data_IF_878588401340
#
_entry.id   IF_878588401340
#
_cell.length_a   1.000
_cell.length_b   1.000
_cell.length_c   1.000
_cell.angle_alpha   90.00
_cell.angle_beta   90.00
_cell.angle_gamma   90.00
#
_symmetry.space_group_name_H-M   'P 1'
#
loop_
_entity.id
_entity.type
_entity.pdbx_description
1 polymer ?
#
# COMPACT_ATOMS: atom_id res chain seq x y z
N UNK A 1 28.50 28.08 47.96
CA UNK A 1 27.05 27.73 47.86
C UNK A 1 26.46 27.48 46.66
N UNK A 2 26.41 26.18 45.86
CA UNK A 2 26.26 26.23 44.94
C UNK A 2 24.59 25.25 45.01
N UNK A 3 23.62 25.89 44.05
CA UNK A 3 22.46 24.96 44.20
C UNK A 3 22.54 24.51 43.07
N UNK A 4 22.23 22.93 43.26
CA UNK A 4 21.66 21.85 42.65
C UNK A 4 20.35 22.43 41.51
N UNK A 5 20.01 21.88 40.55
CA UNK A 5 18.51 21.85 39.37
C UNK A 5 18.11 20.90 39.92
N UNK A 6 16.71 20.72 40.26
CA UNK A 6 15.44 20.02 40.42
C UNK A 6 15.12 18.84 39.88
N UNK A 7 15.26 17.94 39.79
CA UNK A 7 14.65 16.47 38.92
C UNK A 7 12.85 16.74 38.39
N UNK A 8 13.63 16.47 37.55
CA UNK A 8 11.67 16.61 36.63
C UNK A 8 11.27 15.30 36.74
N UNK A 9 10.38 15.03 37.39
CA UNK A 9 9.10 13.56 37.45
C UNK A 9 8.42 13.76 36.15
N UNK A 10 8.80 12.59 35.32
CA UNK A 10 7.99 11.88 34.01
C UNK A 10 6.55 11.25 34.71
N UNK A 11 5.87 12.03 33.90
CA UNK A 11 4.29 11.70 34.13
C UNK A 11 3.97 10.81 33.30
N UNK A 12 2.87 9.37 33.45
CA UNK A 12 2.70 8.35 33.37
C UNK A 12 2.01 8.32 32.34
N UNK A 13 2.24 8.43 31.05
CA UNK A 13 1.03 8.44 29.57
C UNK A 13 0.02 7.37 30.21
N UNK A 14 -1.28 8.08 29.59
CA UNK A 14 -2.81 7.24 29.70
C UNK A 14 -2.18 6.57 28.09
N UNK A 15 -3.32 5.44 28.15
CA UNK A 15 -3.34 4.43 26.76
C UNK A 15 -4.06 5.96 26.03
N UNK A 16 -3.61 5.75 24.73
CA UNK A 16 -4.06 6.30 23.70
C UNK A 16 -5.30 5.66 23.24
N UNK A 17 -6.59 6.24 23.28
CA UNK A 17 -7.45 5.40 22.62
C UNK A 17 -7.56 5.89 21.19
N UNK A 18 -7.43 4.67 20.38
CA UNK A 18 -7.30 5.02 18.36
C UNK A 18 -8.62 5.52 18.44
N UNK A 19 -8.61 6.35 17.43
CA UNK A 19 -10.39 6.33 16.36
C UNK A 19 -10.70 5.03 15.82
N UNK A 20 -11.80 5.13 15.41
CA UNK A 20 -12.18 3.71 15.13
C UNK A 20 -12.17 3.71 13.66
N UNK A 21 -11.27 3.01 13.10
CA UNK A 21 -10.97 2.65 12.04
C UNK A 21 -12.36 2.19 11.04
N UNK A 22 -13.20 3.71 10.03
CA UNK A 22 -14.52 3.15 9.59
C UNK A 22 -14.35 1.96 9.04
N UNK A 23 -15.32 1.20 9.68
CA UNK A 23 -15.68 -0.03 8.50
C UNK A 23 -16.93 0.51 8.60
N UNK A 24 -17.00 1.17 7.31
CA UNK A 24 -18.41 1.43 6.03
C UNK A 24 -18.63 0.43 5.25
N UNK A 25 -18.92 -0.63 5.83
CA UNK A 25 -19.61 -2.05 5.02
C UNK A 25 -20.10 -1.01 3.62
N UNK A 26 -19.52 -1.10 2.30
CA UNK A 26 -19.24 -0.31 0.96
C UNK A 26 -19.96 -1.96 0.79
N UNK A 27 -21.73 -1.73 0.33
CA UNK A 27 -21.85 -3.24 -0.87
C UNK A 27 -21.69 -2.48 -1.77
N UNK A 28 -20.42 -4.21 -2.12
CA UNK A 28 -20.03 -4.17 -2.96
C UNK A 28 -21.25 -5.18 -4.35
N UNK A 29 -21.77 -4.07 -4.91
CA UNK A 29 -22.61 -4.82 -6.29
C UNK A 29 -22.24 -5.47 -6.96
N UNK A 30 -21.93 -7.08 -6.84
CA UNK A 30 -21.96 -8.00 -7.73
C UNK A 30 -21.33 -7.34 -9.29
N UNK A 31 -20.22 -6.47 -9.71
CA UNK A 31 -20.36 -6.18 -11.23
C UNK A 31 -20.13 -7.49 -11.81
N UNK A 32 -20.49 -7.34 -13.07
CA UNK A 32 -20.89 -7.75 -14.72
C UNK A 32 -19.15 -8.36 -14.53
N UNK A 33 -19.29 -9.82 -14.99
CA UNK A 33 -18.08 -10.27 -15.15
C UNK A 33 -16.86 -9.39 -15.84
N UNK A 34 -15.75 -8.65 -15.33
CA UNK A 34 -15.28 -7.54 -15.97
C UNK A 34 -14.04 -8.63 -16.31
N UNK A 35 -14.12 -8.20 -17.88
CA UNK A 35 -12.68 -8.91 -18.79
C UNK A 35 -11.59 -8.15 -18.04
N UNK A 36 -11.18 -8.97 -17.02
CA UNK A 36 -10.14 -8.39 -16.32
C UNK A 36 -8.88 -8.00 -17.15
N UNK A 37 -8.65 -6.77 -17.51
CA UNK A 37 -7.73 -6.19 -17.60
C UNK A 37 -6.77 -6.61 -17.95
N UNK A 38 -6.46 -6.11 -16.08
CA UNK A 38 -4.87 -7.06 -15.47
C UNK A 38 -5.24 -7.40 -14.20
N UNK A 39 -5.13 -8.68 -14.15
CA UNK A 39 -5.12 -9.24 -12.79
C UNK A 39 -3.66 -9.06 -12.26
N UNK A 40 -3.47 -9.13 -10.75
CA UNK A 40 -2.29 -8.46 -10.44
C UNK A 40 -1.11 -9.79 -10.52
N UNK A 41 -1.80 -10.66 -11.23
CA UNK A 41 -0.51 -11.84 -11.60
C UNK A 41 0.27 -12.89 -10.55
N UNK A 42 1.70 -12.68 -11.13
CA UNK A 42 2.22 -13.37 -9.33
C UNK A 42 2.57 -12.51 -8.71
N UNK A 43 1.75 -12.35 -7.74
CA UNK A 43 1.99 -11.87 -6.10
C UNK A 43 3.37 -12.30 -5.75
N UNK A 44 4.30 -11.27 -5.34
CA UNK A 44 5.33 -11.46 -4.45
C UNK A 44 5.34 -10.40 -3.47
N UNK A 45 6.07 -10.81 -2.37
CA UNK A 45 6.49 -9.61 -1.20
C UNK A 45 8.22 -9.52 -1.08
N UNK A 46 8.82 -8.46 -1.38
CA UNK A 46 10.02 -8.37 -0.73
C UNK A 46 10.26 -9.24 0.85
N UNK A 47 11.50 -9.76 1.10
CA UNK A 47 11.42 -10.43 2.76
C UNK A 47 11.55 -9.69 3.64
N UNK A 48 12.13 -8.19 3.77
CA UNK A 48 11.71 -7.51 4.35
C UNK A 48 9.77 -6.83 5.13
N UNK A 49 9.29 -6.66 3.74
CA UNK A 49 8.00 -6.56 4.08
C UNK A 49 7.49 -7.40 4.30
N UNK A 50 7.75 -8.86 4.25
CA UNK A 50 6.92 -10.25 4.46
C UNK A 50 7.41 -10.56 5.98
N UNK A 51 8.33 -9.81 6.50
CA UNK A 51 8.90 -10.15 7.97
C UNK A 51 8.12 -9.13 8.61
N UNK A 52 8.05 -8.14 8.50
CA UNK A 52 7.86 -6.80 9.39
C UNK A 52 6.08 -6.93 9.29
N UNK A 53 5.46 -6.67 7.60
CA UNK A 53 4.23 -6.68 7.48
C UNK A 53 2.91 -7.67 7.95
N UNK A 54 1.88 -7.32 8.35
CA UNK A 54 1.13 -8.30 8.83
C UNK A 54 0.47 -8.82 7.26
N UNK A 55 -0.09 -9.83 6.84
CA UNK A 55 -0.69 -10.25 6.10
C UNK A 55 -1.76 -9.96 5.61
N UNK A 56 -2.70 -9.27 6.90
CA UNK A 56 -3.77 -8.79 6.53
C UNK A 56 -3.85 -7.12 6.19
N UNK A 57 -2.88 -6.35 6.02
CA UNK A 57 -2.36 -5.31 5.49
C UNK A 57 -1.85 -5.56 4.14
N UNK A 58 -1.04 -6.32 4.01
CA UNK A 58 -0.31 -6.36 2.83
C UNK A 58 -1.43 -6.83 1.42
N UNK A 59 -2.63 -7.85 2.25
CA UNK A 59 -4.01 -7.75 1.09
C UNK A 59 -4.70 -6.91 1.19
N UNK A 60 -4.99 -5.94 1.93
CA UNK A 60 -5.64 -4.67 1.80
C UNK A 60 -4.85 -3.31 1.13
N UNK A 61 -3.51 -3.50 0.79
CA UNK A 61 -2.49 -2.47 0.05
C UNK A 61 -2.98 -3.36 -1.75
N UNK A 62 -3.19 -4.75 -1.77
CA UNK A 62 -3.20 -5.32 -3.07
C UNK A 62 -4.45 -5.12 -3.63
N UNK A 63 -5.52 -5.03 -2.43
CA UNK A 63 -6.91 -4.60 -2.89
C UNK A 63 -7.21 -3.33 -3.07
N UNK A 64 -6.48 -2.39 -2.90
CA UNK A 64 -6.69 -0.96 -3.11
C UNK A 64 -5.67 -1.07 -4.37
N UNK A 65 -4.91 -1.85 -4.94
CA UNK A 65 -4.36 -1.12 -5.88
C UNK A 65 -4.85 -2.09 -7.00
N UNK A 66 -5.37 -3.17 -6.75
CA UNK A 66 -6.47 -3.87 -7.75
C UNK A 66 -7.62 -3.03 -8.40
N UNK A 67 -8.28 -1.93 -7.33
CA UNK A 67 -9.20 -0.89 -7.50
C UNK A 67 -8.78 -0.05 -8.00
N UNK A 68 -7.72 -0.11 -8.37
CA UNK A 68 -6.60 1.57 -9.38
C UNK A 68 -7.04 2.68 -7.87
N UNK A 69 -7.35 2.35 -6.25
CA UNK A 69 -6.70 3.23 -5.75
C UNK A 69 -5.63 3.42 -5.72
N UNK A 70 -4.82 4.21 -6.17
CA UNK A 70 -2.85 4.43 -6.25
C UNK A 70 -2.37 5.17 -4.86
N UNK A 71 -3.07 5.14 -3.97
CA UNK A 71 -2.76 5.70 -2.64
C UNK A 71 -2.09 7.27 -2.73
N UNK A 72 -1.24 7.43 -2.17
CA UNK A 72 -0.56 8.89 -1.60
C UNK A 72 0.18 9.23 -3.21
N UNK A 73 -0.21 8.97 -4.24
CA UNK A 73 0.33 9.52 -5.59
C UNK A 73 0.16 11.09 -5.54
N UNK A 74 0.40 11.79 -6.72
CA UNK A 74 0.45 13.12 -7.24
C UNK A 74 -0.71 12.69 -8.53
N UNK A 75 -1.07 14.03 -8.72
CA UNK A 75 -1.86 13.88 -10.11
C UNK A 75 -1.64 13.21 -11.49
N UNK A 76 -0.30 13.83 -11.67
CA UNK A 76 0.70 12.99 -12.33
C UNK A 76 0.30 11.34 -12.61
N UNK A 77 1.42 11.18 -12.03
CA UNK A 77 1.60 9.74 -11.41
C UNK A 77 0.22 8.59 -11.21
N UNK A 78 -1.31 9.69 -10.82
CA UNK A 78 -2.15 8.62 -11.00
C UNK A 78 -2.45 8.39 -12.61
N UNK A 79 -2.51 9.52 -13.32
CA UNK A 79 -2.85 9.69 -14.51
C UNK A 79 -2.17 8.79 -15.33
N UNK A 80 -1.10 8.57 -15.00
CA UNK A 80 0.33 7.47 -15.74
C UNK A 80 -0.35 6.68 -15.76
N UNK A 81 -0.46 5.86 -14.19
CA UNK A 81 -1.05 4.24 -13.82
C UNK A 81 -2.22 4.02 -14.63
N UNK A 82 -3.49 5.12 -14.60
CA UNK A 82 -4.68 4.84 -15.25
C UNK A 82 -4.31 4.81 -17.14
N UNK A 83 -3.75 5.53 -17.60
CA UNK A 83 -3.06 5.47 -19.01
C UNK A 83 -2.66 3.78 -19.05
N UNK A 84 -1.57 3.29 -18.19
CA UNK A 84 -0.82 2.31 -18.50
C UNK A 84 -1.85 0.98 -18.17
N UNK A 85 -2.83 0.97 -17.48
CA UNK A 85 -3.87 0.46 -16.81
C UNK A 85 -4.65 0.24 -18.36
N UNK A 86 -4.91 1.56 -18.70
CA UNK A 86 -5.66 1.29 -19.89
C UNK A 86 -5.55 0.77 -21.13
N UNK A 87 -4.11 1.32 -21.58
CA UNK A 87 -3.55 0.40 -22.67
C UNK A 87 -2.75 -0.89 -22.45
N UNK A 88 -2.51 -1.34 -21.22
CA UNK A 88 -1.81 -2.92 -20.92
C UNK A 88 -0.58 -2.75 -21.34
N UNK A 89 0.07 -1.88 -20.86
CA UNK A 89 1.38 -1.07 -21.39
C UNK A 89 2.43 -1.05 -19.85
N UNK A 90 3.16 -0.57 -19.93
CA UNK A 90 4.43 -0.16 -19.05
C UNK A 90 3.90 -0.32 -17.67
N UNK A 91 4.34 -0.13 -16.42
CA UNK A 91 3.90 -0.65 -15.33
C UNK A 91 2.75 0.01 -14.42
N UNK A 92 2.35 -0.56 -13.02
CA UNK A 92 1.24 0.41 -12.16
C UNK A 92 2.52 0.25 -10.93
N UNK A 93 1.90 1.08 -10.62
CA UNK A 93 2.54 1.92 -9.38
C UNK A 93 1.61 2.29 -8.22
N UNK A 94 1.96 2.39 -6.80
CA UNK A 94 0.84 2.63 -5.92
C UNK A 94 1.85 2.91 -4.73
N UNK A 95 1.74 4.18 -4.16
CA UNK A 95 2.11 4.40 -2.59
C UNK A 95 1.32 4.37 -1.40
N UNK A 96 1.62 3.58 -0.21
CA UNK A 96 0.87 3.97 0.77
C UNK A 96 1.64 4.59 2.31
N UNK A 97 1.28 5.42 2.26
CA UNK A 97 1.73 5.58 3.74
C UNK A 97 0.97 4.72 5.03
N UNK A 98 1.56 4.05 5.58
CA UNK A 98 1.14 3.12 6.87
C UNK A 98 1.66 3.89 8.29
N UNK A 99 0.71 4.42 9.02
CA UNK A 99 1.17 5.31 10.17
C UNK A 99 2.04 3.70 11.16
N UNK A 100 2.31 2.07 10.93
CA UNK A 100 2.98 1.59 11.96
C UNK A 100 4.26 0.59 11.06
N UNK A 101 4.54 1.11 9.75
CA UNK A 101 5.43 0.60 8.79
C UNK A 101 5.89 1.92 7.72
N UNK A 102 5.48 2.85 7.62
CA UNK A 102 5.80 3.60 6.85
C UNK A 102 5.31 3.61 5.59
N UNK A 103 6.46 4.18 4.60
CA UNK A 103 5.49 3.99 3.49
C UNK A 103 6.17 2.49 2.87
N UNK A 104 4.65 1.97 1.62
CA UNK A 104 5.00 1.10 1.44
C UNK A 104 4.39 0.93 -0.13
N UNK A 105 5.36 -0.07 -1.15
CA UNK A 105 4.88 0.52 -2.41
C UNK A 105 4.50 -0.94 -2.55
N UNK A 106 3.55 -0.91 -3.77
CA UNK A 106 2.70 -1.97 -4.89
C UNK A 106 3.14 -1.89 -6.13
N UNK A 107 3.88 -2.65 -6.61
CA UNK A 107 4.28 -2.73 -8.26
C UNK A 107 3.38 -3.68 -9.15
N UNK A 108 3.12 -3.16 -10.04
CA UNK A 108 2.64 -4.21 -11.04
C UNK A 108 3.56 -3.98 -12.30
N UNK A 109 4.50 -4.95 -12.99
CA UNK A 109 4.97 -5.15 -13.82
C UNK A 109 4.78 -6.23 -14.97
N UNK A 110 5.06 -5.62 -16.03
CA UNK A 110 4.80 -6.63 -17.22
C UNK A 110 3.44 -6.70 -17.80
N UNK A 111 2.93 -5.81 -17.82
CA UNK A 111 1.27 -5.50 -18.22
C UNK A 111 1.00 -5.94 -19.65
N UNK A 112 1.76 -6.20 -20.56
CA UNK A 112 1.65 -6.69 -21.99
C UNK A 112 1.43 -7.74 -22.15
N UNK A 113 1.58 -8.71 -20.94
CA UNK A 113 1.35 -9.81 -20.94
C UNK A 113 2.09 -11.03 -21.55
N UNK A 114 2.74 -10.77 -22.53
CA UNK A 114 4.62 -11.38 -22.99
C UNK A 114 5.69 -12.37 -21.78
N UNK A 115 5.67 -13.29 -21.74
CA UNK A 115 6.86 -13.54 -20.86
C UNK A 115 6.68 -14.14 -19.73
N UNK A 116 5.75 -14.79 -19.11
CA UNK A 116 5.11 -14.95 -18.16
C UNK A 116 3.89 -14.25 -17.25
N UNK A 117 3.75 -13.27 -17.92
CA UNK A 117 1.97 -11.84 -17.30
C UNK A 117 2.61 -11.64 -16.15
N UNK A 118 1.86 -10.40 -15.81
CA UNK A 118 2.05 -9.65 -14.64
C UNK A 118 2.83 -10.28 -13.52
N UNK A 119 3.54 -9.55 -12.74
CA UNK A 119 3.89 -9.80 -11.03
C UNK A 119 3.74 -8.59 -10.77
N UNK A 120 3.09 -9.07 -9.35
CA UNK A 120 3.12 -7.70 -8.68
C UNK A 120 3.82 -7.60 -7.60
N UNK A 121 4.30 -6.89 -7.00
CA UNK A 121 5.57 -6.68 -5.79
C UNK A 121 5.19 -5.67 -4.94
N UNK A 122 5.12 -5.96 -3.74
CA UNK A 122 4.85 -5.19 -2.27
C UNK A 122 5.75 -5.40 -1.83
N UNK A 123 6.92 -3.91 -1.86
CA UNK A 123 8.26 -3.68 -0.83
C UNK A 123 8.12 -2.51 -0.07
N UNK A 124 9.26 -2.38 0.42
CA UNK A 124 9.21 -0.98 0.84
C UNK A 124 10.04 0.13 -0.26
N UNK A 125 10.06 1.23 -0.25
CA UNK A 125 10.98 1.97 -1.18
C UNK A 125 12.80 1.65 -1.00
N UNK A 126 13.35 1.41 -0.10
CA UNK A 126 14.43 1.36 0.23
C UNK A 126 15.03 -0.30 -0.51
N UNK A 127 13.80 -1.00 -1.12
CA UNK A 127 14.19 -2.34 -1.34
C UNK A 127 14.17 -2.77 -3.22
N UNK A 128 13.61 -1.26 -3.85
CA UNK A 128 13.85 -0.73 -5.07
C UNK A 128 15.26 -0.32 -5.88
#
# INVERSE_FOLDING_TARGET
MSRLPASRTASPAEPIRLPPVPVGRRSFAAAPPLLMRHSLGRVVATAAVASVVPHAVIIGLLDCHAARDWGDLDAGDRAANDSDHSHAEGRLFSSYDTAAHGTIWVITEDLHGEGGGPVTTVLFPEDY
#
